data_IF_175443826241
#
_entry.id   IF_175443826241
#
_cell.length_a   1.000
_cell.length_b   1.000
_cell.length_c   1.000
_cell.angle_alpha   90.00
_cell.angle_beta   90.00
_cell.angle_gamma   90.00
#
_symmetry.space_group_name_H-M   'P 1'
#
loop_
_entity.id
_entity.type
_entity.pdbx_description
1 polymer ?
#
# COMPACT_ATOMS: atom_id res chain seq x y z
N UNK A 1 25.91 -63.83 -20.63
CA UNK A 1 26.73 -62.48 -20.30
C UNK A 1 26.38 -61.74 -20.75
N UNK A 2 25.99 -60.85 -21.76
CA UNK A 2 25.98 -59.65 -22.51
C UNK A 2 26.70 -58.26 -21.75
N UNK A 3 27.97 -58.24 -22.27
CA UNK A 3 28.90 -56.94 -21.56
C UNK A 3 28.68 -55.92 -22.64
N UNK A 4 27.68 -54.98 -22.12
CA UNK A 4 27.09 -54.07 -22.14
C UNK A 4 28.95 -52.83 -22.15
N UNK A 5 29.16 -52.95 -23.21
CA UNK A 5 30.27 -51.48 -23.65
C UNK A 5 30.04 -50.53 -23.07
N UNK A 6 30.73 -49.93 -21.60
CA UNK A 6 30.27 -48.52 -21.49
C UNK A 6 31.18 -47.54 -22.22
N UNK A 7 30.42 -46.94 -23.45
CA UNK A 7 31.11 -45.44 -23.91
C UNK A 7 31.48 -44.79 -22.93
N UNK A 8 32.68 -44.16 -23.02
CA UNK A 8 33.31 -43.03 -22.08
C UNK A 8 32.85 -41.88 -22.74
N UNK A 9 32.35 -40.90 -22.01
CA UNK A 9 32.42 -39.72 -22.72
C UNK A 9 33.82 -39.14 -22.60
N UNK A 10 33.99 -38.25 -23.71
CA UNK A 10 35.44 -37.46 -24.12
C UNK A 10 34.88 -35.81 -23.35
N UNK A 11 36.12 -35.05 -23.10
CA UNK A 11 36.07 -34.17 -22.22
C UNK A 11 35.82 -32.88 -23.28
N UNK A 12 35.77 -33.52 -24.75
CA UNK A 12 35.64 -32.51 -25.69
C UNK A 12 33.63 -32.41 -25.63
N UNK A 13 33.26 -33.54 -25.33
CA UNK A 13 31.77 -33.36 -25.49
C UNK A 13 31.15 -32.96 -24.27
N UNK A 14 31.27 -33.24 -23.37
CA UNK A 14 31.90 -32.32 -21.63
C UNK A 14 31.22 -30.66 -22.08
N UNK A 15 32.33 -30.16 -22.62
CA UNK A 15 32.98 -29.15 -22.82
C UNK A 15 31.96 -28.37 -23.69
N UNK A 16 31.54 -28.97 -25.10
CA UNK A 16 30.27 -28.01 -25.91
C UNK A 16 29.25 -27.96 -25.01
N UNK A 17 28.83 -29.01 -24.33
CA UNK A 17 27.42 -29.21 -23.15
C UNK A 17 27.10 -28.08 -22.70
N UNK A 18 28.68 -28.07 -21.68
CA UNK A 18 28.40 -27.05 -20.73
C UNK A 18 28.19 -25.12 -21.47
N UNK A 19 29.16 -25.05 -23.17
CA UNK A 19 29.22 -24.05 -23.34
C UNK A 19 27.58 -23.79 -24.17
N UNK A 20 27.13 -24.72 -24.75
CA UNK A 20 25.73 -24.72 -25.31
C UNK A 20 25.03 -24.00 -23.86
N UNK A 21 24.65 -24.78 -22.96
CA UNK A 21 24.25 -24.65 -21.48
C UNK A 21 24.48 -22.56 -21.21
N UNK A 22 25.14 -22.43 -21.10
CA UNK A 22 26.21 -21.43 -20.66
C UNK A 22 25.56 -20.04 -21.60
N UNK A 23 25.54 -20.52 -22.65
CA UNK A 23 24.81 -19.67 -24.02
C UNK A 23 23.33 -19.36 -24.25
N UNK A 24 22.51 -20.63 -23.93
CA UNK A 24 21.18 -20.39 -23.14
C UNK A 24 21.03 -19.51 -22.22
N UNK A 25 21.88 -19.83 -20.95
CA UNK A 25 21.21 -19.01 -19.87
C UNK A 25 21.83 -18.10 -19.53
N UNK A 26 22.88 -17.52 -20.16
CA UNK A 26 22.77 -15.93 -20.38
C UNK A 26 22.09 -15.51 -21.48
N UNK A 27 21.23 -15.80 -22.41
CA UNK A 27 20.08 -14.99 -22.83
C UNK A 27 19.01 -15.12 -22.46
N UNK A 28 18.89 -16.27 -21.59
CA UNK A 28 17.88 -16.68 -20.53
C UNK A 28 17.44 -15.98 -19.16
N UNK A 29 18.90 -15.47 -18.90
CA UNK A 29 18.75 -15.10 -16.99
C UNK A 29 17.78 -13.25 -17.15
N UNK A 30 18.31 -12.48 -18.23
CA UNK A 30 17.82 -11.21 -18.62
C UNK A 30 16.14 -11.04 -18.56
N UNK A 31 15.85 -12.15 -19.68
CA UNK A 31 14.73 -11.91 -20.41
C UNK A 31 13.47 -12.96 -18.74
N UNK A 32 14.33 -13.58 -18.17
CA UNK A 32 13.20 -14.25 -16.90
C UNK A 32 13.07 -13.09 -15.68
N UNK A 33 14.12 -12.06 -15.61
CA UNK A 33 13.64 -10.83 -14.82
C UNK A 33 13.44 -9.93 -15.56
N UNK A 34 13.40 -9.61 -16.47
CA UNK A 34 12.50 -8.69 -17.23
C UNK A 34 10.85 -9.01 -17.09
N UNK A 35 10.24 -10.80 -17.36
CA UNK A 35 8.88 -11.24 -17.38
C UNK A 35 8.56 -10.89 -15.54
N UNK A 36 9.68 -11.56 -14.69
CA UNK A 36 9.51 -11.49 -13.35
C UNK A 36 8.97 -10.07 -13.21
N UNK A 37 9.55 -8.69 -13.30
CA UNK A 37 9.30 -7.81 -13.08
C UNK A 37 8.00 -7.26 -13.52
N UNK A 38 7.77 -7.40 -14.96
CA UNK A 38 6.50 -6.95 -15.89
C UNK A 38 5.43 -7.37 -15.21
N UNK A 39 5.04 -9.15 -14.47
CA UNK A 39 4.14 -9.67 -13.91
C UNK A 39 4.07 -9.19 -12.55
N UNK A 40 5.31 -8.72 -11.56
CA UNK A 40 4.98 -7.53 -10.14
C UNK A 40 4.50 -6.68 -10.65
N UNK A 41 4.47 -5.88 -11.12
CA UNK A 41 4.01 -4.30 -11.96
C UNK A 41 2.25 -4.65 -11.79
N UNK A 42 2.19 -5.72 -13.24
CA UNK A 42 0.83 -6.00 -13.36
C UNK A 42 0.05 -6.62 -11.67
N UNK A 43 0.53 -6.93 -11.31
CA UNK A 43 -0.14 -7.25 -10.04
C UNK A 43 -0.45 -6.18 -8.91
N UNK A 44 1.08 -5.12 -9.16
CA UNK A 44 0.93 -4.33 -7.79
C UNK A 44 -0.56 -3.16 -8.45
N UNK A 45 -0.55 -3.12 -10.31
CA UNK A 45 -1.60 -2.43 -10.47
C UNK A 45 -3.27 -3.20 -10.47
N UNK A 46 -3.24 -4.75 -10.34
CA UNK A 46 -4.21 -5.47 -9.98
C UNK A 46 -4.60 -5.19 -8.52
N UNK A 47 -3.77 -5.06 -7.68
CA UNK A 47 -4.32 -4.61 -6.40
C UNK A 47 -4.39 -3.11 -6.22
N UNK A 48 -4.48 -2.25 -6.84
CA UNK A 48 -4.81 -0.93 -6.94
C UNK A 48 -5.97 -0.63 -7.54
N UNK A 49 -6.30 -2.00 -8.19
CA UNK A 49 -8.17 -1.84 -9.09
C UNK A 49 -8.59 -2.57 -8.37
N UNK A 50 -8.36 -3.32 -7.00
CA UNK A 50 -9.25 -4.58 -6.40
C UNK A 50 -9.72 -3.42 -5.17
N UNK A 51 -8.96 -2.22 -4.84
CA UNK A 51 -8.97 -1.57 -3.87
C UNK A 51 -10.01 -0.24 -4.32
N UNK A 52 -9.48 0.22 -5.76
CA UNK A 52 -10.87 0.84 -5.49
C UNK A 52 -12.13 0.53 -6.52
N UNK A 53 -12.16 -0.80 -6.74
CA UNK A 53 -13.19 -1.72 -6.54
C UNK A 53 -14.25 -1.54 -4.97
N UNK A 54 -13.55 -1.88 -4.19
CA UNK A 54 -13.84 -2.25 -2.86
C UNK A 54 -14.40 -0.62 -2.70
N UNK A 55 -13.63 0.14 -3.16
CA UNK A 55 -14.29 1.92 -3.06
C UNK A 55 -15.74 1.78 -3.63
N UNK A 56 -15.43 1.75 -4.78
CA UNK A 56 -17.28 1.87 -5.36
C UNK A 56 -18.20 0.89 -4.98
N UNK A 57 -17.81 -0.29 -4.76
CA UNK A 57 -18.91 -0.96 -3.73
C UNK A 57 -19.29 -0.34 -2.32
N UNK A 58 -18.37 0.53 -1.96
CA UNK A 58 -18.97 1.23 -0.25
C UNK A 58 -19.23 2.32 -0.82
N UNK A 59 -19.44 3.06 -2.18
CA UNK A 59 -20.41 4.07 -2.42
C UNK A 59 -21.77 3.27 -2.95
N UNK A 60 -21.45 2.49 -3.57
CA UNK A 60 -22.87 1.77 -3.93
C UNK A 60 -23.64 1.84 -3.13
N UNK A 61 -23.21 1.06 -1.45
CA UNK A 61 -23.80 0.75 -0.34
C UNK A 61 -24.31 2.13 0.41
N UNK A 62 -23.05 2.85 0.55
CA UNK A 62 -23.08 4.03 1.54
C UNK A 62 -24.10 5.71 0.51
N UNK A 63 -23.58 5.67 -0.62
CA UNK A 63 -24.08 7.02 -1.42
C UNK A 63 -22.61 7.89 -1.35
N UNK A 64 -21.73 7.55 -0.68
CA UNK A 64 -20.67 8.39 -0.33
C UNK A 64 -18.88 7.46 -0.42
N UNK A 65 -18.01 7.81 -1.15
CA UNK A 65 -17.05 7.09 -0.19
C UNK A 65 -16.36 7.13 0.74
N UNK A 66 -15.86 5.83 1.42
CA UNK A 66 -15.10 5.81 2.40
C UNK A 66 -14.40 7.01 3.25
N UNK A 67 -14.87 7.87 4.01
CA UNK A 67 -13.72 8.94 5.02
C UNK A 67 -12.90 8.51 5.41
N UNK A 68 -11.93 9.52 4.94
CA UNK A 68 -10.77 9.51 5.95
C UNK A 68 -10.62 9.27 6.93
N UNK A 69 -11.47 10.15 7.98
CA UNK A 69 -11.55 10.80 8.78
C UNK A 69 -12.59 11.35 9.26
N UNK A 70 -13.19 11.21 10.17
CA UNK A 70 -14.55 11.55 10.40
C UNK A 70 -15.15 12.73 12.07
N UNK A 71 -13.83 13.01 12.28
CA UNK A 71 -13.15 14.07 13.36
C UNK A 71 -12.29 14.68 13.99
N UNK A 72 -12.28 15.51 13.46
CA UNK A 72 -11.05 16.08 13.59
C UNK A 72 -10.93 16.74 14.65
N UNK A 73 -12.24 17.69 15.44
CA UNK A 73 -12.30 18.32 16.54
C UNK A 73 -11.38 18.02 17.66
N UNK A 74 -11.02 16.56 17.65
CA UNK A 74 -11.25 16.39 19.24
C UNK A 74 -9.45 15.37 19.25
N UNK A 75 -8.81 15.47 18.23
CA UNK A 75 -7.23 15.32 18.26
C UNK A 75 -7.18 14.01 18.86
N UNK A 76 -8.31 12.85 18.05
CA UNK A 76 -7.62 11.54 18.05
C UNK A 76 -7.78 10.47 17.42
N UNK A 77 -7.14 9.43 17.54
CA UNK A 77 -6.76 8.59 16.53
C UNK A 77 -8.00 8.08 15.71
N UNK A 78 -8.32 7.78 14.40
CA UNK A 78 -9.38 7.21 13.87
C UNK A 78 -8.84 6.27 12.74
N UNK A 79 -10.02 5.50 12.44
CA UNK A 79 -9.98 4.78 11.88
C UNK A 79 -9.92 5.77 10.41
N UNK A 80 -8.57 4.75 9.42
CA UNK A 80 -8.88 5.28 8.10
C UNK A 80 -9.99 4.70 6.82
N UNK A 81 -9.79 5.30 5.88
CA UNK A 81 -10.70 4.55 4.76
C UNK A 81 -10.38 2.71 4.20
N UNK A 82 -9.15 2.54 4.54
CA UNK A 82 -8.61 1.31 4.17
C UNK A 82 -10.26 0.04 5.15
N UNK A 83 -9.73 0.55 6.11
CA UNK A 83 -10.60 -0.41 7.02
C UNK A 83 -12.21 -0.51 6.79
N UNK A 84 -12.71 0.61 6.31
CA UNK A 84 -14.29 0.41 5.51
C UNK A 84 -14.34 -0.46 4.42
N UNK A 85 -13.43 -0.58 3.50
CA UNK A 85 -13.64 -1.49 2.48
C UNK A 85 -13.37 -3.22 2.54
N UNK A 86 -12.68 -3.50 3.69
CA UNK A 86 -12.53 -4.67 4.35
C UNK A 86 -13.52 -5.39 3.91
N UNK A 87 -14.73 -5.67 3.80
CA UNK A 87 -15.65 -7.08 3.59
C UNK A 87 -15.78 -6.36 1.70
N UNK A 88 -15.47 -5.57 1.52
CA UNK A 88 -15.18 -5.83 -0.31
C UNK A 88 -14.05 -6.34 -0.58
N UNK A 89 -13.35 -6.67 -0.03
CA UNK A 89 -11.56 -7.22 -0.64
C UNK A 89 -11.27 -8.60 0.18
N UNK A 90 -12.49 -9.05 0.75
CA UNK A 90 -12.12 -10.77 1.77
C UNK A 90 -11.65 -10.22 2.96
N UNK A 91 -11.52 -9.08 3.26
CA UNK A 91 -11.05 -9.12 4.63
C UNK A 91 -12.38 -8.65 6.07
N UNK A 92 -13.34 -9.90 5.68
CA UNK A 92 -14.69 -9.05 6.65
C UNK A 92 -14.52 -9.42 7.94
N UNK A 93 -13.77 -10.63 7.96
CA UNK A 93 -13.26 -10.98 9.34
C UNK A 93 -12.73 -10.37 10.54
N UNK A 94 -11.74 -9.64 9.63
CA UNK A 94 -10.25 -8.47 10.44
C UNK A 94 -11.40 -7.42 10.03
N UNK A 95 -12.16 -6.87 10.00
CA UNK A 95 -13.47 -5.87 10.09
C UNK A 95 -14.17 -5.99 11.16
N UNK A 96 -14.64 -6.67 11.18
CA UNK A 96 -15.34 -7.61 12.65
C UNK A 96 -14.59 -7.37 13.63
N UNK A 97 -13.31 -7.69 13.92
CA UNK A 97 -12.65 -7.70 15.22
C UNK A 97 -12.05 -6.29 15.24
N UNK A 98 -11.89 -5.40 14.47
CA UNK A 98 -11.06 -4.07 14.71
C UNK A 98 -12.37 -2.72 14.91
N UNK A 99 -13.76 -3.51 14.21
CA UNK A 99 -14.59 -2.30 14.82
C UNK A 99 -15.57 -3.19 15.72
N UNK A 100 -15.00 -3.79 16.97
CA UNK A 100 -15.77 -4.41 17.53
C UNK A 100 -16.43 -3.72 18.65
N UNK A 101 -17.34 -3.84 18.62
CA UNK A 101 -18.24 -2.89 19.86
C UNK A 101 -18.39 -1.57 19.51
N UNK A 102 -17.89 -1.39 18.43
CA UNK A 102 -17.81 -0.30 17.33
C UNK A 102 -17.17 1.12 17.91
N UNK A 103 -16.32 0.74 19.17
CA UNK A 103 -14.95 1.41 19.34
C UNK A 103 -14.22 2.62 18.18
N UNK A 104 -13.84 3.77 18.65
CA UNK A 104 -12.85 4.30 18.18
C UNK A 104 -11.56 3.78 18.22
N UNK A 105 -11.11 4.24 17.29
CA UNK A 105 -9.73 3.47 16.80
C UNK A 105 -8.83 3.43 18.19
N UNK A 106 -8.33 4.83 18.94
CA UNK A 106 -7.53 4.70 20.04
C UNK A 106 -8.27 3.60 21.35
N UNK A 107 -9.49 3.42 21.23
CA UNK A 107 -10.13 2.44 22.55
C UNK A 107 -9.92 0.98 21.69
N UNK A 108 -9.82 1.05 20.71
CA UNK A 108 -9.92 -0.82 20.06
C UNK A 108 -8.33 -0.60 20.17
N UNK A 109 -7.72 -0.11 19.90
CA UNK A 109 -6.32 -0.16 20.23
C UNK A 109 -5.98 -0.81 21.68
N UNK A 110 -6.54 -0.30 22.57
CA UNK A 110 -6.80 -1.10 24.04
C UNK A 110 -6.34 -2.82 24.35
N UNK A 111 -7.35 -3.05 22.91
CA UNK A 111 -7.44 -4.85 22.79
C UNK A 111 -6.31 -5.39 22.51
N UNK A 112 -5.47 -6.10 22.99
CA UNK A 112 -4.65 -6.98 22.49
C UNK A 112 -4.75 -7.76 21.30
N UNK A 113 -5.83 -8.48 21.13
CA UNK A 113 -6.07 -9.02 19.48
C UNK A 113 -6.55 -7.96 19.07
N UNK A 114 -6.96 -6.68 19.11
CA UNK A 114 -7.15 -5.78 17.67
C UNK A 114 -5.64 -5.58 17.24
N UNK A 115 -4.61 -5.26 18.11
CA UNK A 115 -3.15 -4.56 18.06
C UNK A 115 -2.51 -5.92 17.19
N UNK A 116 -2.56 -7.09 17.50
CA UNK A 116 -2.33 -8.03 17.06
C UNK A 116 -2.47 -8.64 15.58
N UNK A 117 -3.81 -8.22 15.74
CA UNK A 117 -4.41 -8.28 14.33
C UNK A 117 -4.02 -7.26 13.01
N UNK A 118 -4.08 -5.44 13.67
CA UNK A 118 -3.31 -4.66 12.92
C UNK A 118 -1.64 -5.09 12.55
N UNK A 119 -1.22 -5.77 12.96
CA UNK A 119 0.26 -6.48 12.45
C UNK A 119 0.35 -7.56 11.35
N UNK A 120 -0.82 -7.89 11.19
CA UNK A 120 -0.98 -8.81 10.23
C UNK A 120 -0.99 -8.51 8.65
N UNK A 121 0.24 -8.91 8.30
CA UNK A 121 0.20 -8.12 6.80
C UNK A 121 -0.87 -8.50 6.02
N UNK A 122 -1.15 -7.59 4.62
CA UNK A 122 -2.75 -7.83 3.67
C UNK A 122 -2.12 -7.85 2.26
N UNK A 123 -1.93 -8.82 1.42
CA UNK A 123 -1.42 -8.83 0.15
C UNK A 123 -1.88 -7.97 -0.61
N UNK A 124 -3.37 -7.36 -0.67
CA UNK A 124 -3.60 -6.84 -1.59
C UNK A 124 -3.27 -5.14 -0.71
N UNK A 125 -2.67 -5.07 0.33
CA UNK A 125 -2.31 -3.19 0.42
C UNK A 125 -1.03 -3.56 -0.18
N UNK A 126 -0.16 -4.48 -1.03
CA UNK A 126 0.83 -4.68 -0.48
C UNK A 126 1.60 -5.02 -2.13
N UNK A 127 2.76 -4.20 -2.34
CA UNK A 127 3.18 -4.02 -4.28
C UNK A 127 4.47 -4.94 -3.91
N UNK A 128 4.32 -6.24 -4.77
CA UNK A 128 5.46 -6.96 -4.77
C UNK A 128 6.75 -6.37 -4.88
N UNK A 129 6.63 -5.11 -6.02
CA UNK A 129 7.53 -4.53 -6.26
C UNK A 129 8.56 -3.71 -5.44
N UNK A 130 7.35 -3.27 -4.28
CA UNK A 130 8.39 -2.81 -2.93
C UNK A 130 9.00 -3.82 -2.34
N UNK A 131 10.27 -3.00 -1.96
CA UNK A 131 11.14 -3.75 -0.41
C UNK A 131 10.75 -3.89 0.48
N UNK A 132 9.92 -3.10 1.15
CA UNK A 132 10.08 -2.26 2.31
C UNK A 132 8.93 -3.44 3.16
N UNK A 133 9.15 -3.57 4.62
CA UNK A 133 9.00 -4.85 5.66
C UNK A 133 7.36 -4.55 5.45
N UNK A 134 7.03 -6.25 5.82
CA UNK A 134 5.69 -6.58 5.88
C UNK A 134 4.71 -5.52 6.49
N UNK A 135 5.60 -5.12 7.95
CA UNK A 135 4.84 -4.38 9.22
C UNK A 135 5.90 -2.77 8.97
N UNK A 136 4.89 -1.99 9.41
CA UNK A 136 6.28 -0.67 9.26
C UNK A 136 6.65 -0.24 10.27
N UNK A 137 7.76 -0.48 11.02
CA UNK A 137 8.94 -0.25 11.81
C UNK A 137 8.60 1.11 12.09
N UNK A 138 8.66 2.59 11.74
CA UNK A 138 8.47 3.47 11.49
C UNK A 138 7.46 4.21 12.93
N UNK A 139 6.22 2.62 13.33
CA UNK A 139 5.36 3.34 14.50
C UNK A 139 5.56 2.47 15.62
N UNK A 140 6.95 2.03 15.37
CA UNK A 140 7.50 1.08 16.54
C UNK A 140 7.59 1.96 17.95
N UNK A 141 8.35 3.25 17.43
CA UNK A 141 8.94 4.36 18.81
C UNK A 141 8.04 5.38 18.99
N UNK A 142 6.24 5.42 18.11
CA UNK A 142 5.95 6.45 18.46
C UNK A 142 4.41 5.95 18.89
N UNK A 143 3.41 6.23 19.52
CA UNK A 143 2.25 5.69 19.71
C UNK A 143 0.80 6.27 18.76
N UNK A 144 0.53 4.72 18.46
CA UNK A 144 -1.18 4.61 17.28
C UNK A 144 -1.94 5.84 18.13
N UNK A 145 -2.41 5.66 19.57
CA UNK A 145 -2.91 6.38 20.50
C UNK A 145 -2.23 7.69 20.99
N UNK A 146 -3.20 8.35 21.79
CA UNK A 146 -3.05 8.85 23.38
C UNK A 146 -2.42 8.02 24.33
N UNK A 147 -1.60 7.74 24.42
CA UNK A 147 -1.46 6.58 25.34
C UNK A 147 -0.01 5.99 25.02
N UNK A 148 0.20 4.60 25.89
CA UNK A 148 1.21 3.53 25.97
C UNK A 148 1.56 2.88 25.03
N UNK A 149 0.23 2.86 24.12
CA UNK A 149 0.53 1.42 23.02
C UNK A 149 1.13 1.73 21.66
N UNK A 150 2.14 1.09 21.52
CA UNK A 150 3.15 1.24 20.64
C UNK A 150 3.61 0.20 19.92
N UNK A 151 3.49 0.27 18.51
CA UNK A 151 3.45 -1.36 17.47
C UNK A 151 3.60 -0.86 15.88
N UNK A 152 4.09 -1.79 15.50
CA UNK A 152 4.48 -1.66 13.90
C UNK A 152 3.11 -2.04 13.32
N UNK A 153 2.29 -1.57 12.34
CA UNK A 153 1.20 -2.25 11.45
C UNK A 153 1.75 -2.65 10.01
N UNK A 154 0.80 -3.49 9.66
CA UNK A 154 0.37 -3.87 8.09
C UNK A 154 1.33 -2.45 7.23
N UNK A 155 2.42 -2.63 6.62
CA UNK A 155 2.85 -1.81 5.52
C UNK A 155 1.71 -1.95 4.49
N UNK A 156 1.16 -0.48 3.96
CA UNK A 156 0.65 0.10 2.57
C UNK A 156 1.58 0.81 1.70
N UNK A 157 1.03 0.14 0.39
CA UNK A 157 1.58 0.58 -0.96
C UNK A 157 0.66 1.65 -1.42
N UNK A 158 -0.50 0.99 -0.98
CA UNK A 158 -1.49 1.98 -1.76
C UNK A 158 -2.28 3.05 -0.95
N UNK A 159 -2.82 4.67 -0.65
CA UNK A 159 -2.97 5.78 -0.43
C UNK A 159 -3.85 5.85 -0.91
N UNK A 160 -4.66 6.58 -0.18
CA UNK A 160 -5.68 7.95 -0.79
C UNK A 160 -5.37 9.15 -1.13
N UNK A 161 -5.77 9.89 -2.30
CA UNK A 161 -5.67 10.99 -2.57
C UNK A 161 -5.92 12.24 -1.75
N UNK A 162 -5.28 12.54 -0.98
CA UNK A 162 -5.80 13.99 -0.34
C UNK A 162 -6.12 15.25 -1.06
N UNK A 163 -5.28 15.02 -2.52
CA UNK A 163 -5.29 16.41 -2.99
C UNK A 163 -4.03 17.09 -3.05
N UNK A 164 -3.70 18.36 -3.69
CA UNK A 164 -2.60 18.93 -3.53
C UNK A 164 -2.17 19.70 -2.12
N UNK A 165 -1.29 19.73 -1.24
CA UNK A 165 -0.99 20.51 -0.21
C UNK A 165 0.50 21.23 -0.57
N UNK A 166 -0.06 22.28 -1.11
CA UNK A 166 0.70 24.06 -1.42
C UNK A 166 1.52 24.13 -0.24
N UNK A 167 2.32 24.02 0.42
CA UNK A 167 3.66 24.15 1.70
C UNK A 167 3.40 25.51 1.34
N UNK A 168 4.12 25.95 0.65
CA UNK A 168 5.14 27.28 -0.09
C UNK A 168 3.80 28.22 0.21
N UNK A 169 2.07 28.47 -0.37
CA UNK A 169 1.24 29.19 -0.46
C UNK A 169 0.44 29.28 0.76
N UNK A 170 0.33 28.07 1.59
CA UNK A 170 -0.37 27.26 2.09
C UNK A 170 -1.53 27.38 2.01
N UNK A 171 -2.05 26.82 0.51
CA UNK A 171 -3.32 26.72 0.30
C UNK A 171 -3.68 25.37 -0.23
N UNK A 172 -4.73 24.82 0.93
CA UNK A 172 -4.92 23.84 1.00
C UNK A 172 -6.04 23.74 -0.16
N UNK A 173 -6.12 22.97 -1.10
CA UNK A 173 -6.52 22.59 -2.53
C UNK A 173 -7.49 21.52 -1.82
N UNK A 174 -8.65 21.70 -1.20
CA UNK A 174 -9.32 20.82 -0.36
C UNK A 174 -10.09 19.47 -2.15
N UNK A 175 -9.49 18.78 -2.76
CA UNK A 175 -9.62 18.82 -4.04
C UNK A 175 -9.57 17.26 -4.18
N UNK A 176 -9.06 16.63 -3.43
CA UNK A 176 -8.92 15.23 -3.18
C UNK A 176 -9.96 14.06 -2.49
N UNK A 177 -9.81 13.27 -2.71
CA UNK A 177 -10.85 12.60 -2.91
C UNK A 177 -10.98 12.01 -0.75
N UNK A 178 -10.05 12.16 -0.39
CA UNK A 178 -9.33 11.34 1.07
C UNK A 178 -9.44 12.74 1.69
N UNK A 179 -10.19 13.63 1.76
CA UNK A 179 -10.02 15.33 2.57
C UNK A 179 -10.73 14.67 3.81
N UNK A 180 -9.98 15.51 5.25
CA UNK A 180 -10.41 14.89 6.52
C UNK A 180 -11.42 15.76 6.67
N UNK A 181 -11.99 15.30 7.15
CA UNK A 181 -13.69 15.60 7.83
C UNK A 181 -14.36 16.23 7.11
N UNK A 182 -14.30 15.61 5.89
CA UNK A 182 -15.47 15.32 4.79
C UNK A 182 -15.73 14.26 4.57
N UNK A 183 -17.51 14.27 4.23
CA UNK A 183 -18.35 13.40 3.82
C UNK A 183 -18.63 13.59 2.33
N UNK A 184 -17.36 12.87 1.08
CA UNK A 184 -17.58 13.13 -0.13
C UNK A 184 -18.88 11.83 -0.77
N UNK A 185 -19.81 12.42 -2.32
CA UNK A 185 -19.32 11.00 -2.74
C UNK A 185 -19.56 11.61 -4.46
N UNK A 186 -19.81 10.55 -5.30
CA UNK A 186 -19.52 10.91 -6.61
C UNK A 186 -19.87 12.01 -7.06
N UNK A 187 -21.12 12.33 -6.76
CA UNK A 187 -21.86 13.67 -7.33
C UNK A 187 -21.08 14.83 -6.39
N UNK A 188 -19.97 14.57 -5.84
CA UNK A 188 -19.13 16.24 -5.31
C UNK A 188 -18.01 16.22 -6.27
N UNK A 189 -17.22 15.11 -7.33
CA UNK A 189 -16.40 15.51 -8.15
C UNK A 189 -16.98 15.99 -9.39
N UNK A 190 -17.41 17.39 -9.48
CA UNK A 190 -18.06 18.67 -10.23
C UNK A 190 -17.03 18.44 -12.00
N UNK A 191 -16.08 17.76 -11.75
CA UNK A 191 -15.35 18.47 -12.90
C UNK A 191 -14.98 16.37 -13.76
N UNK A 192 -15.84 15.39 -12.92
CA UNK A 192 -15.83 13.65 -13.08
C UNK A 192 -15.06 13.18 -12.23
N UNK A 193 -15.10 12.19 -12.51
CA UNK A 193 -14.07 10.99 -11.74
C UNK A 193 -13.60 10.83 -12.49
N UNK A 194 -13.04 10.76 -13.77
CA UNK A 194 -12.10 10.61 -14.70
C UNK A 194 -11.32 11.46 -13.97
N UNK A 195 -11.05 12.55 -13.55
CA UNK A 195 -10.27 13.76 -13.97
C UNK A 195 -9.98 13.81 -12.00
N UNK A 196 -9.87 12.55 -11.00
CA UNK A 196 -9.36 13.36 -9.77
C UNK A 196 -9.03 11.21 -9.58
N UNK A 197 -7.83 11.66 -8.70
CA UNK A 197 -7.21 10.64 -8.71
C UNK A 197 -7.71 9.87 -7.01
N UNK A 198 -7.94 9.01 -7.10
CA UNK A 198 -8.94 8.04 -5.89
C UNK A 198 -8.01 7.92 -5.03
N UNK A 199 -6.86 6.92 -5.57
CA UNK A 199 -6.04 5.87 -4.53
C UNK A 199 -4.22 6.30 -5.50
N UNK A 200 -3.35 6.10 -4.98
CA UNK A 200 -2.13 6.42 -5.85
C UNK A 200 -0.97 5.25 -4.46
N UNK A 201 -0.14 4.89 -5.87
CA UNK A 201 1.05 4.04 -5.24
C UNK A 201 1.84 4.67 -4.45
N UNK A 202 2.88 4.70 -3.57
CA UNK A 202 3.66 4.92 -2.45
C UNK A 202 5.04 3.80 -2.42
N UNK A 203 6.53 3.60 -2.65
CA UNK A 203 7.24 3.08 -2.38
C UNK A 203 7.64 3.12 -0.99
N UNK A 204 8.37 2.00 -0.55
CA UNK A 204 9.29 2.75 0.97
C UNK A 204 10.09 2.76 1.06
N UNK A 205 10.90 3.17 -0.30
CA UNK A 205 12.32 4.19 -0.53
C UNK A 205 11.98 4.61 -1.81
N UNK A 206 12.43 5.52 -1.72
CA UNK A 206 12.20 6.76 -2.75
C UNK A 206 13.62 6.79 -3.33
N UNK A 207 14.05 6.76 -4.49
CA UNK A 207 15.55 7.25 -5.07
C UNK A 207 15.15 8.18 -5.66
N UNK A 208 15.98 9.17 -5.40
CA UNK A 208 16.17 10.94 -6.42
C UNK A 208 16.82 10.01 -7.56
N UNK A 209 17.13 11.10 -8.48
CA UNK A 209 17.76 11.15 -9.58
C UNK A 209 18.90 11.70 -9.41
N UNK A 210 19.30 12.36 -8.15
CA UNK A 210 20.74 12.11 -7.60
C UNK A 210 21.42 10.88 -6.60
N UNK A 211 20.42 9.64 -6.80
CA UNK A 211 20.56 8.37 -6.27
C UNK A 211 20.52 8.80 -4.88
N UNK A 212 20.19 9.77 -3.84
CA UNK A 212 20.20 9.25 -2.61
C UNK A 212 18.94 8.75 -2.51
N UNK A 213 18.73 7.85 -1.76
CA UNK A 213 17.09 7.14 -1.17
C UNK A 213 17.16 7.60 0.24
N UNK A 214 15.45 7.89 -0.10
CA UNK A 214 15.03 8.19 0.94
C UNK A 214 13.90 7.16 1.76
N UNK A 215 14.10 7.09 2.84
CA UNK A 215 12.91 6.02 3.41
C UNK A 215 11.67 6.88 3.99
N UNK A 216 10.64 6.69 2.56
CA UNK A 216 9.50 7.31 2.91
C UNK A 216 8.50 6.16 3.85
N UNK A 217 9.18 5.27 3.90
CA UNK A 217 7.88 3.99 5.03
C UNK A 217 7.26 3.61 4.69
N UNK A 218 6.51 4.31 3.16
CA UNK A 218 5.22 3.84 2.70
C UNK A 218 4.07 4.45 3.74
N UNK A 219 2.89 3.75 3.10
CA UNK A 219 1.52 4.05 4.29
C UNK A 219 1.34 3.23 5.41
N UNK A 220 0.01 3.18 6.02
CA UNK A 220 -0.62 2.43 7.24
C UNK A 220 -2.03 1.91 6.27
N UNK A 221 -2.79 0.42 6.72
CA UNK A 221 -3.43 0.23 6.49
C UNK A 221 -4.74 1.22 7.31
N UNK A 222 -4.88 0.94 8.59
CA UNK A 222 -5.77 1.14 9.48
C UNK A 222 -6.11 2.79 9.57
N UNK A 223 -5.18 3.52 9.95
CA UNK A 223 -5.47 5.01 10.02
C UNK A 223 -4.04 5.94 10.76
N UNK A 224 -4.33 6.79 11.42
CA UNK A 224 -3.95 7.93 11.27
C UNK A 224 -3.15 8.59 12.62
N UNK A 225 -2.28 9.45 12.87
CA UNK A 225 -2.24 9.98 14.32
C UNK A 225 -2.10 11.28 14.75
N UNK A 226 -2.58 11.34 15.82
CA UNK A 226 -2.90 12.70 16.28
C UNK A 226 -1.97 13.81 16.23
N UNK A 227 -0.50 13.78 15.14
CA UNK A 227 0.42 15.02 15.67
C UNK A 227 1.09 14.67 14.16
N UNK A 228 0.91 14.97 13.27
CA UNK A 228 1.99 14.93 11.73
C UNK A 228 3.32 15.63 12.04
N UNK A 229 3.76 15.67 13.06
CA UNK A 229 5.02 17.02 12.68
C UNK A 229 6.27 15.61 12.67
N UNK A 230 6.06 14.48 12.11
CA UNK A 230 7.82 13.56 11.74
C UNK A 230 7.53 13.85 10.58
N UNK A 231 8.94 13.84 10.35
CA UNK A 231 9.64 14.03 9.03
C UNK A 231 9.84 13.08 7.54
N UNK A 232 8.83 12.19 8.67
CA UNK A 232 8.21 10.78 7.24
C UNK A 232 6.40 10.76 7.63
N UNK A 233 6.09 11.48 6.04
CA UNK A 233 4.85 11.42 6.14
C UNK A 233 3.93 10.18 6.00
N UNK A 234 4.18 8.94 7.19
CA UNK A 234 3.44 7.70 6.67
C UNK A 234 2.06 7.62 7.00
N UNK A 235 1.43 8.42 6.18
CA UNK A 235 0.20 7.94 6.82
C UNK A 235 -0.96 7.58 5.47
N UNK A 236 -1.79 7.14 5.54
CA UNK A 236 -2.74 6.37 4.61
C UNK A 236 -2.76 7.15 3.49
N UNK A 237 -2.11 8.43 3.39
CA UNK A 237 -2.13 9.38 2.41
C UNK A 237 -1.18 9.34 1.76
N UNK A 238 -1.69 9.75 0.30
CA UNK A 238 -0.40 9.98 -0.74
C UNK A 238 -0.63 11.96 -1.24
N UNK A 239 -0.09 12.44 -1.80
CA UNK A 239 -0.20 14.02 -2.09
C UNK A 239 -0.29 13.61 -3.79
N UNK A 240 -1.25 14.96 -3.96
CA UNK A 240 -1.89 15.28 -5.33
C UNK A 240 -2.94 14.78 -5.94
N UNK A 241 -3.60 15.79 -6.31
CA UNK A 241 -4.99 15.78 -7.95
C UNK A 241 -4.02 16.99 -8.53
N UNK A 242 -3.04 16.93 -9.06
CA UNK A 242 -2.57 17.92 -10.72
C UNK A 242 -3.98 17.77 -11.44
N UNK A 243 -4.26 18.65 -11.60
CA UNK A 243 -5.44 19.10 -12.22
C UNK A 243 -4.31 18.68 -13.95
N UNK A 244 -5.15 17.57 -14.41
CA UNK A 244 -4.47 17.35 -15.89
C UNK A 244 -4.83 18.24 -17.08
N UNK A 245 -5.16 19.79 -16.60
CA UNK A 245 -5.43 20.63 -17.58
C UNK A 245 -4.22 20.03 -18.61
N UNK A 246 -4.51 20.50 -20.00
CA UNK A 246 -3.82 20.40 -21.37
C UNK A 246 -3.84 22.05 -21.44
#
# INVERSE_FOLDING_TARGET
MKNRRRTGFTLVELLVVIAVIGVLVALLLPAVQMAREAARRMSCSNNLKQLALGIHMYHDKYNVIPPHSLNYANNRNQWGWAPRIFPDIEQAALQELIFLKKLPMEEACQIPAVVTAMAKPIDTFRCPSDVGPPINPLRDRTPWSAGNNSGATATSNYIGCRGVMDWLNMRRQDEGAFEYGTIIGFKDFRDGLSNTFLLGERGYEIRTDQGVIYTSGAGTIFGNRRQNNSVHRNDVYGCARARLNL
#
